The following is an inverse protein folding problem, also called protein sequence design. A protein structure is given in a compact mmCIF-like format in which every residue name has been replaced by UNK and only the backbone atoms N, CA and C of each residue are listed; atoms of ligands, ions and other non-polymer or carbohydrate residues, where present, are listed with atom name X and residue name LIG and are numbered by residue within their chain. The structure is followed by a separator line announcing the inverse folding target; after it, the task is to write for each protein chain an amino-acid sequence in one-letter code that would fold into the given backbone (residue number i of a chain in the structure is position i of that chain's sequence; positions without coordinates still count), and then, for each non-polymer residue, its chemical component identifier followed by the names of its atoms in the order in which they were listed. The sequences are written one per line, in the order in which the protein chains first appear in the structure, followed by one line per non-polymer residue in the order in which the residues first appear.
data_IF_122199629992
#
_entry.id   IF_122199629992
#
_cell.length_a   1.000
_cell.length_b   1.000
_cell.length_c   1.000
_cell.angle_alpha   90.00
_cell.angle_beta   90.00
_cell.angle_gamma   90.00
#
_symmetry.space_group_name_H-M   'P 1'
#
loop_
_entity.id
_entity.type
_entity.pdbx_description
1 polymer ?
#
# COMPACT_ATOMS: atom_id res chain seq x y z
N UNK A 1 25.45 -24.31 28.25
CA UNK A 1 23.68 -24.00 28.41
C UNK A 1 24.14 -23.11 26.83
N UNK A 2 23.99 -23.74 25.32
CA UNK A 2 24.42 -22.93 24.23
C UNK A 2 23.31 -21.70 23.88
N UNK A 3 23.76 -20.79 23.84
CA UNK A 3 23.31 -19.53 23.03
C UNK A 3 22.91 -19.83 21.78
N UNK A 4 21.46 -20.09 21.46
CA UNK A 4 21.35 -20.23 19.81
C UNK A 4 21.55 -18.89 19.29
N UNK A 5 22.50 -18.12 19.13
CA UNK A 5 22.95 -17.64 18.27
C UNK A 5 22.10 -17.66 16.53
N UNK A 6 20.72 -16.98 16.24
CA UNK A 6 20.42 -16.99 14.88
C UNK A 6 20.69 -15.33 14.44
N UNK A 7 21.91 -15.14 14.34
CA UNK A 7 21.86 -13.92 13.39
C UNK A 7 21.49 -14.50 12.25
N UNK A 8 20.59 -14.15 11.22
CA UNK A 8 20.04 -14.41 9.83
C UNK A 8 20.56 -13.10 9.30
N UNK A 9 22.00 -13.52 8.97
CA UNK A 9 22.43 -12.40 7.99
C UNK A 9 21.34 -11.84 6.80
N UNK A 10 21.76 -10.47 6.55
CA UNK A 10 21.41 -9.61 5.58
C UNK A 10 21.08 -9.97 4.28
N UNK A 11 19.89 -10.51 3.62
CA UNK A 11 20.00 -10.41 2.27
C UNK A 11 18.29 -10.90 1.78
N UNK A 12 17.79 -9.57 1.46
CA UNK A 12 16.14 -9.85 0.21
C UNK A 12 15.24 -10.06 0.78
N UNK A 13 14.56 -10.58 2.32
CA UNK A 13 13.32 -10.70 2.39
C UNK A 13 13.45 -10.73 3.76
N UNK A 14 12.44 -9.85 4.41
CA UNK A 14 11.90 -8.82 5.27
C UNK A 14 11.38 -9.44 6.00
N UNK A 15 11.62 -9.77 7.08
CA UNK A 15 10.74 -11.10 8.18
C UNK A 15 9.68 -11.13 8.59
N UNK A 16 8.79 -12.28 8.62
CA UNK A 16 7.34 -12.08 9.10
C UNK A 16 7.01 -11.30 10.34
N UNK A 17 7.68 -10.94 11.20
CA UNK A 17 7.77 -9.90 11.96
C UNK A 17 7.49 -8.87 11.84
N UNK A 18 8.56 -8.18 10.59
CA UNK A 18 8.55 -7.40 10.07
C UNK A 18 7.03 -7.02 9.35
N UNK A 19 6.97 -7.83 8.12
CA UNK A 19 5.78 -7.48 7.26
C UNK A 19 4.55 -7.62 8.14
N UNK A 20 4.20 -7.90 9.18
CA UNK A 20 3.18 -8.33 9.94
C UNK A 20 3.11 -6.46 11.01
N UNK A 21 4.40 -6.54 11.78
CA UNK A 21 4.19 -5.20 11.98
C UNK A 21 3.98 -3.79 10.90
N UNK A 22 4.47 -4.13 9.50
CA UNK A 22 4.23 -2.95 8.59
C UNK A 22 2.55 -2.63 7.69
N UNK A 23 1.85 -3.96 8.42
CA UNK A 23 0.73 -4.24 8.19
C UNK A 23 -0.29 -3.13 9.44
N UNK A 24 0.92 -3.36 10.54
CA UNK A 24 -0.26 -3.05 11.32
C UNK A 24 -0.22 -1.70 11.86
N UNK A 25 1.15 -1.50 11.16
CA UNK A 25 1.22 0.35 11.12
C UNK A 25 0.25 1.26 10.36
N UNK A 26 0.08 0.23 9.17
CA UNK A 26 -0.33 1.10 7.66
C UNK A 26 -2.15 0.82 7.52
N UNK A 27 -2.06 -0.23 7.89
CA UNK A 27 -3.90 -0.34 7.90
C UNK A 27 -4.68 -0.40 9.13
N UNK A 28 -5.17 0.67 9.33
CA UNK A 28 -5.86 0.96 10.49
C UNK A 28 -7.57 1.46 10.50
N UNK A 29 -8.62 1.46 10.80
CA UNK A 29 -9.81 1.91 10.67
C UNK A 29 -9.72 3.44 10.47
N UNK A 30 -10.63 3.82 9.57
CA UNK A 30 -10.71 5.58 8.92
C UNK A 30 -11.60 5.85 10.41
N UNK A 31 -10.29 7.14 10.87
CA UNK A 31 -10.89 7.70 11.91
C UNK A 31 -10.47 7.61 13.17
N UNK A 32 -9.64 6.58 13.16
CA UNK A 32 -8.75 6.50 14.44
C UNK A 32 -6.91 6.72 13.83
N UNK A 33 -6.00 7.11 14.41
CA UNK A 33 -4.69 7.34 14.39
C UNK A 33 -3.59 6.34 15.20
N UNK A 34 -4.37 5.52 16.01
CA UNK A 34 -4.07 3.82 16.83
C UNK A 34 -3.20 3.31 15.59
N UNK A 35 -2.45 2.25 15.65
CA UNK A 35 -2.44 1.10 15.59
C UNK A 35 -2.80 0.09 15.84
N UNK A 36 -3.77 -1.32 15.72
CA UNK A 36 -4.47 -1.92 16.10
C UNK A 36 -3.34 -2.81 17.45
N UNK A 37 -4.27 -3.25 18.72
CA UNK A 37 -3.46 -4.07 19.30
C UNK A 37 -3.28 -5.67 18.85
N UNK A 38 -2.81 -6.15 19.42
CA UNK A 38 -2.46 -7.90 19.28
C UNK A 38 -4.18 -8.28 19.60
N UNK A 39 -4.51 -7.77 20.54
CA UNK A 39 -5.63 -8.44 21.61
C UNK A 39 -6.70 -8.18 20.59
N UNK A 40 -7.07 -6.55 20.10
CA UNK A 40 -7.97 -6.47 18.86
C UNK A 40 -7.88 -7.41 18.02
N UNK A 41 -7.02 -7.27 17.06
CA UNK A 41 -6.85 -8.44 16.48
C UNK A 41 -7.39 -9.59 16.29
N UNK A 42 -7.00 -10.33 17.18
CA UNK A 42 -7.16 -11.56 18.04
C UNK A 42 -8.71 -11.57 17.98
N UNK A 43 -9.58 -10.91 18.71
CA UNK A 43 -10.88 -10.41 18.71
C UNK A 43 -11.45 -10.51 17.59
N UNK A 44 -11.34 -9.55 16.75
CA UNK A 44 -12.13 -8.97 15.18
C UNK A 44 -11.68 -10.23 14.42
N UNK A 45 -10.64 -10.86 14.53
CA UNK A 45 -10.80 -12.53 13.79
C UNK A 45 -11.53 -13.21 13.91
N UNK A 46 -12.12 -13.13 15.38
CA UNK A 46 -13.07 -14.29 15.68
C UNK A 46 -14.14 -14.13 15.72
N UNK A 47 -14.33 -12.74 15.67
CA UNK A 47 -15.93 -12.18 15.56
C UNK A 47 -16.21 -12.09 13.79
N UNK A 48 -15.03 -12.22 12.85
CA UNK A 48 -15.33 -12.65 11.59
C UNK A 48 -15.39 -14.15 11.19
N UNK A 49 -15.88 -15.19 12.22
CA UNK A 49 -15.82 -16.44 11.92
C UNK A 49 -14.37 -16.83 11.60
N UNK A 50 -12.92 -16.42 11.97
CA UNK A 50 -11.69 -17.03 11.61
C UNK A 50 -11.44 -17.90 12.69
N UNK A 51 -10.24 -18.34 12.15
CA UNK A 51 -9.00 -19.05 12.96
C UNK A 51 -9.46 -18.30 14.36
N UNK A 52 -9.14 -19.40 15.94
CA UNK A 52 -8.85 -18.84 16.79
C UNK A 52 -7.59 -18.47 16.66
N UNK A 53 -7.05 -16.99 17.42
CA UNK A 53 -5.62 -16.83 17.65
C UNK A 53 -5.61 -15.29 18.53
N UNK A 54 -5.24 -15.63 19.59
CA UNK A 54 -4.90 -15.91 20.72
C UNK A 54 -3.59 -14.30 20.94
N UNK A 55 -4.06 -13.02 21.55
CA UNK A 55 -3.53 -12.10 21.13
C UNK A 55 -2.20 -12.07 22.04
N UNK A 56 -1.82 -12.91 22.79
CA UNK A 56 -0.30 -13.10 23.06
C UNK A 56 0.45 -14.23 21.87
N UNK A 57 -0.42 -14.91 21.43
CA UNK A 57 0.55 -15.64 20.17
C UNK A 57 0.53 -14.69 18.76
N UNK A 58 -0.31 -13.56 18.53
CA UNK A 58 0.15 -12.23 17.72
C UNK A 58 0.99 -11.86 18.19
N UNK A 59 1.28 -11.06 19.14
CA UNK A 59 2.22 -10.65 20.06
C UNK A 59 3.52 -11.19 19.77
N UNK A 60 3.79 -12.90 20.28
CA UNK A 60 4.84 -13.38 19.52
C UNK A 60 5.11 -13.17 18.36
N UNK A 61 4.06 -13.64 16.95
CA UNK A 61 4.45 -13.05 15.68
C UNK A 61 5.05 -11.48 14.91
N UNK A 62 4.45 -10.81 15.75
CA UNK A 62 5.25 -9.58 15.59
C UNK A 62 6.08 -9.50 16.15
N UNK A 63 7.42 -9.84 17.22
CA UNK A 63 8.02 -9.71 18.00
C UNK A 63 9.51 -10.76 17.66
N UNK A 64 8.83 -11.73 16.92
CA UNK A 64 9.79 -12.67 15.95
C UNK A 64 9.89 -13.75 17.34
N UNK A 65 9.24 -13.95 18.09
CA UNK A 65 9.51 -15.05 19.10
C UNK A 65 8.94 -16.12 18.55
N UNK A 66 7.73 -16.07 17.94
CA UNK A 66 7.23 -17.20 16.89
C UNK A 66 7.81 -16.59 15.32
N UNK A 67 7.85 -17.34 14.49
CA UNK A 67 8.14 -17.23 13.30
C UNK A 67 7.30 -18.17 12.19
N UNK A 68 6.60 -19.38 12.68
CA UNK A 68 6.19 -20.17 12.03
C UNK A 68 4.55 -20.45 12.47
N UNK A 69 3.69 -19.75 11.56
CA UNK A 69 2.26 -19.68 11.51
C UNK A 69 1.74 -20.71 10.81
N UNK A 70 0.73 -21.62 11.09
CA UNK A 70 -0.19 -22.50 10.16
C UNK A 70 -0.50 -21.05 9.04
N UNK A 71 -0.77 -22.04 7.92
CA UNK A 71 -1.22 -21.59 7.19
C UNK A 71 -2.53 -20.61 6.77
N UNK A 72 -3.17 -21.42 7.70
CA UNK A 72 -4.92 -20.96 7.84
C UNK A 72 -4.53 -19.87 8.79
N UNK A 73 -3.70 -19.57 9.69
CA UNK A 73 -3.54 -18.61 10.73
C UNK A 73 -2.95 -17.15 9.51
N UNK A 74 -2.18 -17.66 8.48
CA UNK A 74 -1.66 -16.18 7.40
C UNK A 74 -2.60 -15.54 6.79
N UNK A 75 -3.07 -16.85 6.21
CA UNK A 75 -4.91 -16.85 5.43
C UNK A 75 -5.61 -15.93 6.23
N UNK A 76 -6.08 -15.96 7.14
CA UNK A 76 -6.74 -15.25 8.26
C UNK A 76 -6.32 -13.71 8.34
N UNK A 77 -5.04 -13.73 9.10
CA UNK A 77 -4.02 -12.18 9.19
C UNK A 77 -4.41 -11.68 7.65
N UNK A 78 -4.22 -11.92 6.53
CA UNK A 78 -4.29 -11.65 5.08
C UNK A 78 -5.52 -11.17 4.73
N UNK A 79 -6.35 -11.68 4.39
CA UNK A 79 -7.55 -11.38 4.98
C UNK A 79 -8.36 -10.22 5.31
N UNK A 80 -7.78 -10.25 6.40
CA UNK A 80 -7.69 -9.35 7.67
C UNK A 80 -7.38 -7.92 7.45
N UNK A 81 -6.30 -7.99 6.83
CA UNK A 81 -5.53 -6.83 6.54
C UNK A 81 -5.63 -6.14 4.89
N UNK A 82 -6.59 -7.23 4.46
CA UNK A 82 -6.77 -7.03 2.71
C UNK A 82 -5.97 -7.08 2.04
N UNK A 83 -4.59 -7.87 2.55
CA UNK A 83 -3.53 -8.22 1.57
C UNK A 83 -3.49 -9.56 1.16
N UNK A 84 -2.66 -9.88 -0.39
CA UNK A 84 -2.53 -11.63 -0.37
C UNK A 84 -1.89 -11.97 0.31
N UNK A 85 -2.24 -13.45 0.43
CA UNK A 85 -1.29 -13.66 1.68
C UNK A 85 0.19 -14.40 1.51
N UNK A 86 0.61 -14.44 -0.55
CA UNK A 86 1.65 -14.15 -0.79
C UNK A 86 2.49 -13.28 0.19
N UNK A 87 1.83 -12.11 0.22
CA UNK A 87 2.89 -10.87 0.98
C UNK A 87 3.56 -11.62 1.87
N UNK A 88 3.54 -12.62 2.49
CA UNK A 88 4.12 -13.06 4.11
C UNK A 88 5.30 -13.94 3.43
N UNK A 89 5.33 -14.42 2.13
CA UNK A 89 6.58 -15.19 1.37
C UNK A 89 7.29 -15.08 0.47
N UNK A 90 6.66 -14.21 -0.35
CA UNK A 90 7.30 -14.16 -1.73
C UNK A 90 7.64 -12.03 -1.75
N UNK A 91 9.11 -11.93 -1.90
CA UNK A 91 9.67 -11.04 -1.55
C UNK A 91 9.04 -9.77 -2.58
N UNK A 92 8.80 -10.52 -3.83
CA UNK A 92 8.12 -9.77 -5.41
C UNK A 92 7.08 -8.59 -4.21
N UNK A 93 6.20 -9.59 -4.29
CA UNK A 93 4.80 -9.33 -3.36
C UNK A 93 5.19 -8.62 -2.82
N UNK A 94 5.92 -8.88 -1.58
CA UNK A 94 6.19 -8.22 -0.29
C UNK A 94 5.83 -6.68 -0.68
N UNK A 95 7.77 -6.65 -1.67
CA UNK A 95 7.54 -5.26 -2.00
C UNK A 95 6.66 -4.05 -2.78
N UNK A 96 6.08 -4.83 -3.53
CA UNK A 96 4.72 -4.10 -4.62
C UNK A 96 3.64 -3.66 -3.32
N UNK A 97 3.10 -4.90 -2.54
CA UNK A 97 2.18 -4.43 -2.09
C UNK A 97 2.45 -3.64 -0.65
N UNK A 98 4.05 -3.32 -0.12
CA UNK A 98 4.92 -2.69 0.90
C UNK A 98 4.65 -1.23 0.36
N UNK A 99 5.06 -0.09 -1.06
CA UNK A 99 5.11 0.66 -1.51
C UNK A 99 3.75 0.84 -1.93
N UNK A 100 2.79 0.24 -2.39
CA UNK A 100 1.10 0.56 -2.46
C UNK A 100 1.08 0.95 -0.79
N UNK A 101 1.04 0.32 0.11
CA UNK A 101 0.65 0.61 1.66
C UNK A 101 1.62 2.22 1.82
N UNK A 102 2.74 2.11 1.67
CA UNK A 102 3.18 3.45 2.21
C UNK A 102 2.79 4.78 1.12
N UNK A 103 2.68 4.41 0.00
CA UNK A 103 1.59 5.62 -0.89
C UNK A 103 0.83 6.02 -0.42
N UNK A 104 -0.27 4.48 0.21
CA UNK A 104 -1.39 5.09 1.28
C UNK A 104 -1.59 6.04 2.23
N UNK A 105 -0.15 5.64 3.18
CA UNK A 105 -0.43 6.20 4.83
C UNK A 105 0.07 7.63 4.16
N UNK A 106 1.07 7.91 3.14
CA UNK A 106 1.56 9.44 2.89
C UNK A 106 -0.11 10.27 2.39
N UNK A 107 -0.69 9.81 1.54
CA UNK A 107 -1.67 10.53 1.20
C UNK A 107 -2.44 10.54 2.61
N UNK A 108 -2.21 9.70 3.81
CA UNK A 108 -3.48 10.07 4.63
C UNK A 108 -2.91 10.83 5.74
N UNK A 109 -1.65 10.73 5.82
CA UNK A 109 -0.10 11.70 6.71
C UNK A 109 -0.50 13.03 6.48
N UNK A 110 -0.06 13.17 4.89
CA UNK A 110 -0.45 14.77 4.30
C UNK A 110 -2.09 15.84 3.91
N UNK A 111 -2.91 15.22 4.63
CA UNK A 111 -4.22 15.21 4.47
C UNK A 111 -4.81 15.25 3.15
N UNK A 112 -4.13 14.60 2.29
CA UNK A 112 -4.47 15.23 0.75
C UNK A 112 -6.26 14.27 1.39
N UNK A 113 -6.33 12.96 1.33
CA UNK A 113 -7.63 12.32 1.49
C UNK A 113 -8.84 13.04 1.57
N UNK A 114 -8.78 14.47 2.76
CA UNK A 114 -9.22 15.46 3.23
C UNK A 114 -9.94 16.12 2.00
N UNK A 115 -9.26 16.59 0.80
CA UNK A 115 -9.48 17.43 0.28
C UNK A 115 -10.05 16.69 -1.05
N UNK A 116 -9.77 15.34 -1.56
CA UNK A 116 -10.63 14.35 -2.06
C UNK A 116 -12.04 14.06 -1.56
N UNK A 117 -12.24 13.90 -0.79
CA UNK A 117 -13.67 13.60 -0.02
C UNK A 117 -14.61 14.94 -0.29
N UNK A 118 -13.88 16.14 0.13
CA UNK A 118 -14.82 17.03 0.12
C UNK A 118 -15.23 17.66 -1.16
N UNK A 119 -14.05 17.28 -2.37
CA UNK A 119 -14.00 17.69 -3.99
C UNK A 119 -15.25 16.63 -4.83
N UNK A 120 -15.74 15.62 -3.72
CA UNK A 120 -16.33 14.56 -4.47
C UNK A 120 -17.58 15.15 -4.56
N UNK A 121 -18.83 15.27 -5.91
CA UNK A 121 -19.91 16.30 -6.25
C UNK A 121 -19.24 17.74 -6.48
N UNK A 122 -18.51 17.84 -6.63
CA UNK A 122 -17.99 19.18 -7.76
C UNK A 122 -18.24 19.06 -9.05
N UNK A 123 -18.48 20.01 -9.59
CA UNK A 123 -18.74 20.09 -11.20
C UNK A 123 -17.32 19.96 -11.66
N UNK A 124 -17.42 19.53 -13.15
CA UNK A 124 -15.94 19.83 -13.58
C UNK A 124 -15.24 21.12 -13.74
N UNK A 125 -15.60 21.88 -14.18
CA UNK A 125 -15.08 23.99 -13.94
C UNK A 125 -14.88 23.85 -12.58
N UNK A 126 -15.59 23.90 -11.67
CA UNK A 126 -15.50 23.80 -9.83
C UNK A 126 -14.19 23.18 -9.45
N UNK A 127 -14.19 21.88 -9.94
CA UNK A 127 -12.41 21.37 -9.41
C UNK A 127 -11.18 22.16 -10.19
N UNK A 128 -11.09 22.41 -11.57
CA UNK A 128 -10.17 22.98 -12.14
C UNK A 128 -10.03 24.04 -11.82
N UNK A 129 -11.22 24.73 -11.22
CA UNK A 129 -10.66 25.92 -10.02
C UNK A 129 -10.26 25.77 -8.69
N UNK A 130 -10.46 24.55 -8.07
CA UNK A 130 -9.82 24.32 -7.01
C UNK A 130 -8.24 23.50 -7.58
N UNK A 131 -8.25 23.01 -8.77
CA UNK A 131 -6.63 22.62 -9.19
C UNK A 131 -6.03 23.96 -8.98
N UNK A 132 -6.52 25.06 -9.70
CA UNK A 132 -5.67 26.14 -10.10
C UNK A 132 -5.52 26.80 -8.91
N UNK A 133 -6.23 26.88 -8.32
CA UNK A 133 -5.86 27.59 -6.70
C UNK A 133 -4.66 26.75 -5.62
N UNK A 134 -4.53 25.66 -6.14
CA UNK A 134 -3.18 24.02 -5.65
C UNK A 134 -2.39 24.73 -6.38
N UNK A 135 -2.44 25.34 -6.93
CA UNK A 135 -1.01 25.53 -8.15
C UNK A 135 -0.57 26.69 -7.72
N UNK A 136 -1.55 27.13 -7.67
CA UNK A 136 -1.17 29.35 -6.89
C UNK A 136 -0.36 29.07 -5.84
N UNK A 137 -1.32 28.53 -4.54
CA UNK A 137 -0.30 28.34 -3.51
C UNK A 137 1.09 27.44 -3.66
N UNK A 138 1.50 26.43 -4.42
CA UNK A 138 2.58 25.82 -4.70
C UNK A 138 3.58 26.57 -5.29
N UNK A 139 3.13 27.85 -5.96
CA UNK A 139 3.95 28.54 -6.59
C UNK A 139 4.57 29.85 -5.43
N UNK A 140 3.28 29.68 -4.60
CA UNK A 140 4.10 30.82 -3.13
C UNK A 140 4.71 30.03 -2.19
N UNK A 141 4.82 28.95 -2.42
CA UNK A 141 5.77 28.08 -1.12
C UNK A 141 6.79 27.45 -1.96
N UNK A 142 7.19 27.70 -3.49
CA UNK A 142 8.35 27.57 -4.36
C UNK A 142 8.52 26.44 -4.59
N UNK A 143 7.01 25.52 -4.96
CA UNK A 143 6.92 24.57 -5.06
C UNK A 143 6.72 23.42 -6.43
N UNK A 144 6.80 23.33 -7.35
CA UNK A 144 6.65 23.18 -8.62
C UNK A 144 5.34 22.71 -8.89
N UNK A 145 4.52 23.34 -10.09
CA UNK A 145 3.18 22.53 -10.75
C UNK A 145 2.71 21.05 -9.91
N UNK A 146 1.56 20.84 -9.64
CA UNK A 146 0.78 19.56 -9.33
C UNK A 146 1.23 18.51 -10.38
N UNK A 147 2.02 17.61 -10.64
CA UNK A 147 2.16 16.74 -11.19
C UNK A 147 0.99 15.53 -10.97
N UNK A 148 -0.33 15.62 -10.95
CA UNK A 148 -1.70 14.65 -11.21
C UNK A 148 -0.90 13.86 -12.86
N UNK A 149 -0.97 12.78 -12.01
CA UNK A 149 -0.33 11.33 -13.39
C UNK A 149 -1.14 12.12 -14.15
N UNK A 150 -0.56 12.87 -15.78
CA UNK A 150 -0.64 12.79 -16.83
C UNK A 150 0.49 13.05 -17.98
N UNK A 151 1.19 12.03 -17.92
CA UNK A 151 2.61 11.51 -18.64
C UNK A 151 2.73 10.28 -18.88
N UNK A 152 1.79 9.96 -19.81
CA UNK A 152 2.14 9.00 -20.74
C UNK A 152 2.22 9.79 -21.99
N UNK A 153 3.16 10.21 -22.56
CA UNK A 153 3.59 10.80 -23.73
C UNK A 153 2.52 10.33 -25.03
N UNK A 154 1.47 10.51 -25.28
CA UNK A 154 1.32 10.15 -26.18
C UNK A 154 2.02 9.87 -27.40
N UNK A 155 2.29 8.67 -28.03
CA UNK A 155 2.84 8.46 -29.15
C UNK A 155 2.01 8.82 -30.14
N UNK A 156 2.81 9.96 -30.78
CA UNK A 156 2.83 10.73 -32.03
C UNK A 156 2.16 9.89 -33.05
N UNK A 157 1.66 9.63 -33.59
CA UNK A 157 0.85 8.96 -35.39
C UNK A 157 1.86 9.55 -36.12
N UNK A 158 3.09 8.28 -36.09
CA UNK A 158 4.17 8.53 -37.32
C UNK A 158 3.08 8.38 -38.22
N UNK A 159 3.26 10.04 -39.28
CA UNK A 159 3.19 10.58 -39.87
C UNK A 159 3.88 9.56 -41.42
N UNK A 160 2.69 9.40 -42.46
CA UNK A 160 3.17 9.03 -43.70
C UNK A 160 4.31 8.16 -44.38
N UNK A 161 3.64 6.63 -44.60
CA UNK A 161 4.69 6.51 -46.03
C UNK A 161 3.58 6.04 -46.87
N UNK A 162 3.86 7.09 -47.76
CA UNK A 162 3.32 6.91 -49.06
C UNK A 162 2.85 5.30 -49.71
N UNK A 163 2.02 5.18 -50.72
CA UNK A 163 1.57 3.77 -51.79
C UNK A 163 2.75 3.73 -52.13
N UNK A 164 3.37 2.45 -52.66
CA UNK A 164 4.30 2.08 -53.84
C UNK A 164 3.43 1.88 -55.34
N UNK A 165 3.20 2.69 -56.27
CA UNK A 165 3.00 2.73 -57.55
C UNK A 165 3.41 1.28 -57.62
N UNK A 166 2.65 0.27 -58.44
CA UNK A 166 3.49 -0.74 -59.14
C UNK A 166 3.27 -0.31 -60.54
N UNK A 167 4.44 -1.03 -61.17
CA UNK A 167 4.40 -1.16 -63.05
C UNK A 167 3.71 -2.12 -62.89
N UNK A 168 2.69 -1.86 -63.87
CA UNK A 168 2.15 -2.11 -65.02
C UNK A 168 3.20 -2.26 -66.29
N UNK A 169 3.82 -3.78 -66.53
CA UNK A 169 3.67 -4.49 -67.99
C UNK A 169 4.53 -5.75 -68.08
#
# INVERSE_FOLDING_TARGET
MQASDHTSEAGGGESLAARLNHLFEVIHPAGRSRPYSSDEVAALLQEQGGPTVSGTYLWQLRTGRRDNPTKRHLEALADFFGVPVAYFFDAEVARRVGTDLDTLRRLRESGVQSVALRAVGLSPKSMDAVLAMIDRVRELEGLPPGTGTESAPESTPSSASEPVPGPGQ
#
